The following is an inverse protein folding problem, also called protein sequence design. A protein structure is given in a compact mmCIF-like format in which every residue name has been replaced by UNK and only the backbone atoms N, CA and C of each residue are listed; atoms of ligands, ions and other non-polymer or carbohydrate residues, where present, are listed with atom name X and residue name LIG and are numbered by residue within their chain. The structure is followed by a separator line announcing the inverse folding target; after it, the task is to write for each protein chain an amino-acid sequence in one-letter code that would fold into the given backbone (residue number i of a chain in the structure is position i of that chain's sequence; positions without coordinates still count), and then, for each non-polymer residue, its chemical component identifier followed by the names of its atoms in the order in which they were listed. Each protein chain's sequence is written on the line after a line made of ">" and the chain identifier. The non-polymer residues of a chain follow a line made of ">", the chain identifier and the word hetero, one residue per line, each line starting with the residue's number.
data_IF_498696329342
#
_entry.id   IF_498696329342
#
_cell.length_a   1.000
_cell.length_b   1.000
_cell.length_c   1.000
_cell.angle_alpha   90.00
_cell.angle_beta   90.00
_cell.angle_gamma   90.00
#
_symmetry.space_group_name_H-M   'P 1'
#
loop_
_entity.id
_entity.type
_entity.pdbx_description
1 polymer ?
#
# COMPACT_ATOMS: atom_id res chain seq x y z
N UNK A 1 69.61 -13.89 36.92
CA UNK A 1 68.47 -15.66 36.69
C UNK A 1 67.22 -14.80 35.83
N UNK A 2 67.16 -15.11 34.83
CA UNK A 2 66.66 -14.68 33.76
C UNK A 2 65.56 -15.71 33.14
N UNK A 3 64.56 -15.01 32.44
CA UNK A 3 63.47 -16.02 31.84
C UNK A 3 62.96 -17.44 32.16
N UNK A 4 61.35 -17.18 32.14
CA UNK A 4 60.20 -18.23 32.22
C UNK A 4 59.30 -17.94 31.75
N UNK A 5 59.18 -17.80 30.23
CA UNK A 5 57.87 -17.29 29.76
C UNK A 5 57.78 -18.67 29.26
N UNK A 6 56.91 -19.44 29.37
CA UNK A 6 56.74 -19.86 27.88
C UNK A 6 55.25 -20.96 28.71
N UNK A 7 54.00 -20.40 27.65
CA UNK A 7 52.72 -21.67 27.38
C UNK A 7 52.12 -22.30 28.09
N UNK A 8 50.74 -21.83 29.23
CA UNK A 8 49.32 -22.51 28.59
C UNK A 8 49.14 -22.05 27.85
N UNK A 9 48.80 -23.10 26.61
CA UNK A 9 47.92 -22.75 25.69
C UNK A 9 46.77 -23.80 25.61
N UNK A 10 45.88 -22.79 26.01
CA UNK A 10 44.64 -23.19 26.25
C UNK A 10 43.52 -23.38 24.80
N UNK A 11 43.23 -24.30 24.28
CA UNK A 11 42.63 -24.64 23.31
C UNK A 11 40.84 -24.44 23.13
N UNK A 12 40.93 -23.03 22.96
CA UNK A 12 39.36 -23.17 22.92
C UNK A 12 38.88 -23.30 21.53
N UNK A 13 37.91 -25.03 21.79
CA UNK A 13 37.13 -25.26 19.97
C UNK A 13 36.82 -23.67 18.64
N UNK A 14 37.12 -23.77 18.02
CA UNK A 14 36.95 -22.91 16.88
C UNK A 14 35.53 -23.77 16.34
N UNK A 15 34.37 -23.57 17.03
CA UNK A 15 33.33 -23.64 16.24
C UNK A 15 33.30 -22.65 14.93
N UNK A 16 33.54 -23.74 13.64
CA UNK A 16 33.76 -22.68 12.84
C UNK A 16 32.24 -21.44 12.35
N UNK A 17 32.55 -20.25 11.87
CA UNK A 17 31.92 -19.04 11.52
C UNK A 17 30.72 -19.93 10.52
N UNK A 18 31.17 -20.74 9.57
CA UNK A 18 30.33 -21.69 8.49
C UNK A 18 29.09 -22.43 9.27
N UNK A 19 29.31 -23.24 10.91
CA UNK A 19 28.29 -23.88 10.74
C UNK A 19 26.93 -22.91 11.83
N UNK A 20 27.88 -21.68 12.24
CA UNK A 20 26.69 -20.78 13.06
C UNK A 20 25.91 -20.09 11.84
N UNK A 21 26.44 -19.61 10.84
CA UNK A 21 25.60 -19.17 9.10
C UNK A 21 24.62 -20.27 8.33
N UNK A 22 25.43 -21.35 8.03
CA UNK A 22 24.32 -22.28 7.89
C UNK A 22 22.99 -22.72 8.88
N UNK A 23 23.10 -22.79 10.33
CA UNK A 23 22.23 -23.42 11.29
C UNK A 23 21.34 -22.03 11.09
N UNK A 24 21.58 -20.78 11.09
CA UNK A 24 21.26 -19.41 11.25
C UNK A 24 20.24 -19.26 9.72
N UNK A 25 20.76 -19.94 8.39
CA UNK A 25 20.23 -20.01 6.84
C UNK A 25 19.22 -21.32 6.62
N UNK A 26 19.55 -22.51 7.72
CA UNK A 26 18.60 -23.41 7.63
C UNK A 26 17.39 -23.10 8.75
N UNK A 27 17.79 -22.59 9.64
CA UNK A 27 16.36 -21.77 10.70
C UNK A 27 15.44 -20.95 9.67
N UNK A 28 16.40 -19.90 8.90
CA UNK A 28 15.59 -18.75 8.18
C UNK A 28 14.65 -19.89 6.74
N UNK A 29 15.13 -21.03 6.40
CA UNK A 29 14.75 -21.68 5.49
C UNK A 29 13.65 -22.19 5.81
N UNK A 30 13.60 -22.49 7.19
CA UNK A 30 12.63 -23.35 7.77
C UNK A 30 11.09 -22.27 8.12
N UNK A 31 11.86 -21.29 8.17
CA UNK A 31 10.57 -20.51 9.23
C UNK A 31 9.96 -19.32 7.76
N UNK A 32 10.93 -19.71 6.59
CA UNK A 32 9.92 -19.17 5.01
C UNK A 32 8.83 -20.01 4.95
N UNK A 33 9.49 -21.54 5.19
CA UNK A 33 8.73 -22.52 4.22
C UNK A 33 7.51 -22.63 5.68
N UNK A 34 7.62 -22.26 6.66
CA UNK A 34 6.58 -22.81 7.61
C UNK A 34 5.53 -21.70 7.35
N UNK A 35 5.78 -19.85 7.21
CA UNK A 35 5.46 -18.84 6.67
C UNK A 35 4.27 -19.39 5.18
N UNK A 36 5.37 -19.82 4.70
CA UNK A 36 4.57 -20.12 3.38
C UNK A 36 3.48 -20.79 3.05
N UNK A 37 3.65 -22.21 4.21
CA UNK A 37 2.88 -23.49 4.89
C UNK A 37 1.32 -22.77 5.32
N UNK A 38 1.65 -21.18 6.30
CA UNK A 38 0.92 -21.08 6.83
C UNK A 38 -0.33 -20.00 5.91
N UNK A 39 0.52 -18.94 4.98
CA UNK A 39 0.10 -18.48 3.57
C UNK A 39 -1.05 -19.62 2.71
N UNK A 40 -0.19 -20.82 2.52
CA UNK A 40 -1.07 -22.03 1.65
C UNK A 40 -2.39 -22.38 2.21
N UNK A 41 -2.44 -22.56 3.60
CA UNK A 41 -3.23 -23.11 4.86
C UNK A 41 -4.37 -21.88 5.11
N UNK A 42 -4.16 -20.50 5.03
CA UNK A 42 -5.21 -19.70 4.84
C UNK A 42 -5.37 -19.21 3.59
N UNK A 43 -4.47 -19.87 2.08
CA UNK A 43 -5.11 -19.74 0.82
C UNK A 43 -6.13 -21.18 0.89
N UNK A 44 -5.68 -21.96 1.69
CA UNK A 44 -6.85 -23.14 1.23
C UNK A 44 -7.95 -22.96 1.76
N UNK A 45 -7.88 -22.09 2.79
CA UNK A 45 -9.00 -21.29 3.51
C UNK A 45 -10.09 -20.33 1.98
N UNK A 46 -9.17 -19.50 1.78
CA UNK A 46 -9.66 -18.56 0.49
C UNK A 46 -9.64 -19.29 -0.74
N UNK A 47 -10.31 -18.63 -1.84
CA UNK A 47 -10.21 -18.61 -2.94
C UNK A 47 -8.72 -18.76 -3.78
N UNK A 48 -8.55 -19.50 -4.53
CA UNK A 48 -7.53 -19.66 -5.98
C UNK A 48 -7.31 -18.82 -6.32
N UNK A 49 -8.77 -17.85 -6.72
CA UNK A 49 -8.99 -17.05 -7.83
C UNK A 49 -8.38 -15.63 -7.22
N UNK A 50 -8.86 -15.85 -5.80
CA UNK A 50 -7.79 -14.29 -5.41
C UNK A 50 -6.91 -14.07 -4.81
N UNK A 51 -5.90 -15.16 -4.78
CA UNK A 51 -4.47 -15.39 -4.69
C UNK A 51 -3.72 -14.67 -6.29
N UNK A 52 -4.43 -15.03 -7.37
CA UNK A 52 -3.92 -14.65 -8.47
C UNK A 52 -4.17 -13.47 -8.65
N UNK A 53 -5.59 -12.63 -8.42
CA UNK A 53 -5.60 -11.41 -8.39
C UNK A 53 -4.78 -10.42 -7.34
N UNK A 54 -4.56 -11.18 -6.47
CA UNK A 54 -3.56 -10.45 -5.32
C UNK A 54 -1.95 -10.07 -6.17
N UNK A 55 -1.62 -11.10 -6.82
CA UNK A 55 -0.27 -11.56 -7.80
C UNK A 55 -0.45 -10.51 -8.47
N UNK A 56 -1.35 -10.30 -9.64
CA UNK A 56 -1.60 -9.36 -10.61
C UNK A 56 -2.16 -7.91 -9.93
N UNK A 57 -2.27 -7.21 -9.28
CA UNK A 57 -2.56 -6.10 -8.52
C UNK A 57 -1.11 -5.67 -7.96
N UNK A 58 0.08 -6.72 -7.20
CA UNK A 58 0.95 -6.28 -7.10
C UNK A 58 1.77 -6.05 -8.18
N UNK A 59 2.04 -6.97 -9.20
CA UNK A 59 2.60 -6.14 -10.65
C UNK A 59 2.41 -5.33 -11.23
N UNK A 60 0.78 -5.14 -11.62
CA UNK A 60 0.39 -3.72 -11.74
C UNK A 60 0.33 -2.31 -10.99
N UNK A 61 1.04 -2.29 -9.50
CA UNK A 61 1.04 -1.23 -8.87
C UNK A 61 2.83 -1.56 -9.02
N UNK A 62 3.66 -1.93 -9.56
CA UNK A 62 5.19 -1.72 -9.40
C UNK A 62 5.23 -0.70 -10.91
N UNK A 63 4.78 -1.61 -12.15
CA UNK A 63 4.08 -0.94 -13.71
C UNK A 63 3.78 0.61 -13.18
N UNK A 64 2.43 0.51 -12.33
CA UNK A 64 1.78 2.19 -12.50
C UNK A 64 3.06 2.85 -11.60
N UNK A 65 3.70 2.49 -10.64
CA UNK A 65 4.77 3.49 -10.55
C UNK A 65 5.63 4.18 -10.58
N UNK A 66 5.87 3.33 -11.92
CA UNK A 66 7.41 3.93 -13.03
C UNK A 66 6.44 4.75 -14.08
N UNK A 67 4.97 4.30 -14.59
CA UNK A 67 4.32 4.89 -15.45
C UNK A 67 3.76 6.47 -15.19
N UNK A 68 2.79 5.98 -14.10
CA UNK A 68 2.58 7.29 -13.88
C UNK A 68 2.97 8.56 -13.74
N UNK A 69 4.42 8.75 -12.67
CA UNK A 69 5.05 9.80 -12.93
C UNK A 69 5.79 10.49 -13.90
N UNK A 70 5.93 9.56 -15.08
CA UNK A 70 5.71 9.51 -16.72
C UNK A 70 4.70 10.40 -16.98
N UNK A 71 3.76 9.83 -17.03
CA UNK A 71 2.46 10.55 -17.54
C UNK A 71 1.57 12.01 -16.96
N UNK A 72 2.02 11.88 -15.72
CA UNK A 72 1.75 13.17 -15.03
C UNK A 72 2.66 14.06 -15.47
N UNK A 73 3.80 13.99 -15.70
CA UNK A 73 4.85 14.76 -16.45
C UNK A 73 4.51 15.46 -17.75
N UNK A 74 4.51 14.22 -18.54
CA UNK A 74 4.07 14.60 -19.58
C UNK A 74 2.54 15.28 -19.98
N UNK A 75 1.65 15.03 -19.04
CA UNK A 75 -0.09 15.59 -19.52
C UNK A 75 0.44 17.19 -18.87
N UNK A 76 1.23 17.68 -17.24
CA UNK A 76 1.73 19.09 -17.38
C UNK A 76 2.15 19.31 -18.29
N UNK A 77 3.16 18.74 -18.71
CA UNK A 77 4.15 19.09 -19.73
C UNK A 77 3.72 20.05 -21.03
N UNK A 78 2.46 19.11 -21.64
CA UNK A 78 2.26 19.34 -23.20
C UNK A 78 0.62 19.73 -22.93
N UNK A 79 -0.35 19.55 -21.96
CA UNK A 79 -1.52 19.82 -22.16
C UNK A 79 -2.09 21.17 -22.28
N UNK A 80 -2.81 22.12 -23.42
CA UNK A 80 -2.87 22.99 -23.71
C UNK A 80 -3.37 23.73 -22.49
N UNK A 81 -4.98 23.49 -22.12
CA UNK A 81 -5.04 23.90 -20.54
C UNK A 81 -4.21 23.93 -19.26
N UNK A 82 -3.53 23.09 -19.60
CA UNK A 82 -2.35 23.49 -17.78
C UNK A 82 -1.56 24.22 -17.65
N UNK A 83 -0.84 24.17 -19.57
CA UNK A 83 -0.18 25.91 -20.11
C UNK A 83 -0.20 26.92 -19.54
N UNK A 84 -1.73 26.91 -19.88
CA UNK A 84 -2.32 28.62 -20.08
C UNK A 84 -2.50 28.42 -18.42
N UNK A 85 -3.13 27.27 -17.50
CA UNK A 85 -3.82 27.62 -15.90
C UNK A 85 -1.83 28.48 -15.40
N UNK A 86 -0.61 27.43 -15.74
CA UNK A 86 0.43 27.82 -15.50
C UNK A 86 0.57 29.65 -15.84
N UNK A 87 0.19 29.86 -17.27
CA UNK A 87 0.84 31.14 -17.71
C UNK A 87 -0.57 31.94 -17.24
N UNK A 88 -1.56 31.64 -16.59
CA UNK A 88 -2.50 32.68 -15.74
C UNK A 88 -1.77 33.21 -14.32
N UNK A 89 -1.31 31.50 -13.79
CA UNK A 89 -0.74 31.81 -12.70
C UNK A 89 0.30 32.92 -12.40
N UNK A 90 1.44 32.58 -13.44
CA UNK A 90 2.49 33.69 -13.48
C UNK A 90 2.19 34.72 -14.01
N UNK A 91 1.16 35.41 -14.59
CA UNK A 91 0.87 36.63 -14.98
C UNK A 91 0.29 37.45 -13.58
N UNK A 92 -0.86 36.26 -12.71
CA UNK A 92 -1.19 36.82 -11.57
C UNK A 92 -0.21 37.31 -10.75
N UNK A 93 1.06 36.58 -10.45
CA UNK A 93 1.81 36.65 -9.22
C UNK A 93 3.00 37.44 -9.52
N UNK A 94 3.33 37.23 -11.18
CA UNK A 94 4.57 38.55 -11.74
C UNK A 94 3.45 39.83 -12.02
N UNK A 95 3.84 40.81 -10.82
CA UNK A 95 2.68 42.15 -11.89
C UNK A 95 3.94 42.71 -13.08
N UNK A 96 2.65 43.13 -14.00
CA UNK A 96 3.30 43.73 -14.64
C UNK A 96 4.71 44.94 -14.39
N UNK A 97 5.44 45.09 -14.97
CA UNK A 97 6.37 46.25 -14.58
C UNK A 97 6.23 47.33 -16.23
N UNK A 98 5.73 48.60 -15.11
CA UNK A 98 5.53 49.75 -16.11
C UNK A 98 7.33 50.26 -16.56
N UNK A 99 7.85 50.44 -17.99
CA UNK A 99 8.67 51.49 -17.70
C UNK A 99 8.16 52.08 -19.04
N UNK A 100 8.46 53.52 -18.66
CA UNK A 100 8.21 54.98 -18.89
C UNK A 100 6.63 54.91 -19.57
N UNK A 101 5.63 54.26 -19.10
CA UNK A 101 4.40 54.37 -19.30
C UNK A 101 3.90 52.98 -20.10
N UNK A 102 5.06 52.47 -20.84
CA UNK A 102 4.51 50.94 -21.32
C UNK A 102 4.26 50.24 -20.79
N UNK A 103 3.65 49.34 -20.83
CA UNK A 103 3.22 47.60 -19.90
C UNK A 103 4.77 47.08 -20.91
N UNK A 104 5.30 46.36 -19.68
CA UNK A 104 6.51 45.22 -20.29
C UNK A 104 5.51 43.75 -20.03
N UNK A 105 5.92 43.22 -21.16
CA UNK A 105 5.46 42.03 -21.24
C UNK A 105 6.46 41.11 -20.31
N UNK A 106 6.64 41.39 -19.62
CA UNK A 106 7.30 40.49 -18.20
C UNK A 106 7.25 38.76 -18.44
N UNK A 107 5.64 38.81 -18.57
CA UNK A 107 5.43 36.99 -18.99
C UNK A 107 4.71 36.15 -19.92
N UNK A 108 5.98 36.50 -20.86
CA UNK A 108 5.74 35.66 -22.42
C UNK A 108 6.13 34.44 -22.36
N UNK A 109 5.47 33.44 -23.31
CA UNK A 109 5.08 32.33 -23.85
C UNK A 109 6.45 31.36 -23.28
N UNK A 110 7.46 32.41 -23.69
CA UNK A 110 9.11 32.07 -23.20
C UNK A 110 9.32 31.72 -21.71
N UNK A 111 9.05 32.58 -21.24
CA UNK A 111 9.18 32.80 -19.56
C UNK A 111 8.24 31.85 -19.34
N UNK A 112 6.83 31.54 -19.64
CA UNK A 112 5.95 30.27 -19.23
C UNK A 112 6.72 29.22 -19.12
N UNK A 113 7.41 28.60 -20.74
CA UNK A 113 8.32 27.61 -21.43
C UNK A 113 9.05 27.23 -20.44
N UNK A 114 10.30 28.02 -19.89
CA UNK A 114 11.37 27.86 -18.64
C UNK A 114 10.29 27.62 -17.42
N UNK A 115 9.17 28.23 -16.86
CA UNK A 115 8.87 27.42 -15.73
C UNK A 115 8.44 26.45 -16.09
N UNK A 116 7.36 26.15 -16.66
CA UNK A 116 7.43 24.18 -17.13
C UNK A 116 8.69 23.26 -17.16
N UNK A 117 9.82 23.93 -18.08
CA UNK A 117 11.08 23.04 -18.05
C UNK A 117 11.33 22.79 -16.87
N UNK A 118 11.60 23.77 -15.89
CA UNK A 118 11.77 23.93 -14.67
C UNK A 118 10.81 23.01 -13.69
N UNK A 119 10.01 23.22 -13.83
CA UNK A 119 8.66 22.36 -13.12
C UNK A 119 8.67 20.91 -13.27
N UNK A 120 8.43 20.49 -14.83
CA UNK A 120 8.36 19.21 -15.15
C UNK A 120 9.59 17.94 -14.33
N UNK A 121 10.57 18.35 -14.15
CA UNK A 121 11.12 17.20 -13.88
C UNK A 121 11.06 17.12 -12.22
N UNK A 122 10.83 18.33 -11.59
CA UNK A 122 10.71 18.24 -10.37
C UNK A 122 8.96 17.57 -9.86
N UNK A 123 7.84 18.08 -10.43
CA UNK A 123 6.55 16.99 -10.75
C UNK A 123 7.15 15.74 -11.03
N UNK A 124 8.01 15.45 -11.84
CA UNK A 124 8.23 13.64 -11.96
C UNK A 124 8.88 13.15 -11.36
N UNK A 125 9.80 13.90 -10.34
CA UNK A 125 10.73 13.24 -8.82
C UNK A 125 10.23 13.02 -7.46
N UNK A 126 9.45 14.37 -7.97
CA UNK A 126 8.31 14.17 -6.59
C UNK A 126 7.04 13.08 -6.50
N UNK A 127 6.47 13.34 -7.91
CA UNK A 127 5.14 11.94 -7.86
C UNK A 127 6.09 10.65 -8.03
N UNK A 128 7.54 10.51 -8.50
CA UNK A 128 7.95 9.36 -8.45
C UNK A 128 8.27 9.15 -6.79
N UNK A 129 8.79 9.54 -5.74
CA UNK A 129 8.86 9.73 -4.83
C UNK A 129 7.34 9.45 -3.74
N UNK A 130 6.57 10.25 -4.17
CA UNK A 130 5.19 10.22 -3.38
C UNK A 130 4.79 8.74 -3.47
N UNK A 131 4.56 8.45 -4.61
CA UNK A 131 3.93 7.02 -5.29
C UNK A 131 4.60 6.13 -4.53
N UNK A 132 5.52 6.11 -4.40
CA UNK A 132 6.62 4.95 -3.50
C UNK A 132 6.63 5.07 -2.23
N UNK A 133 6.11 6.68 -1.17
CA UNK A 133 6.37 6.04 -0.59
C UNK A 133 4.41 5.94 0.32
N UNK A 134 3.59 6.72 -0.29
CA UNK A 134 2.53 6.97 -0.20
C UNK A 134 1.65 5.47 -0.81
N UNK A 135 2.19 4.68 -1.67
CA UNK A 135 1.15 3.75 -2.50
C UNK A 135 1.95 2.40 -2.23
N UNK A 136 3.06 2.18 -2.91
CA UNK A 136 3.71 1.39 -2.75
C UNK A 136 4.22 0.82 -1.70
N UNK A 137 4.98 1.14 -0.98
CA UNK A 137 5.66 0.64 0.20
C UNK A 137 4.87 0.61 1.27
N UNK A 138 3.43 1.60 1.68
CA UNK A 138 2.42 0.96 2.16
C UNK A 138 1.65 -0.63 1.79
N UNK A 139 1.30 -0.04 0.54
CA UNK A 139 0.46 -1.46 -0.16
C UNK A 139 1.14 -3.10 -0.01
N UNK A 140 2.83 -2.49 0.43
CA UNK A 140 3.44 -4.14 0.17
C UNK A 140 3.76 -4.35 1.68
N UNK A 141 3.62 -3.48 2.91
CA UNK A 141 4.78 -3.29 4.08
C UNK A 141 3.43 -3.14 5.16
N UNK A 142 1.95 -2.82 5.21
CA UNK A 142 1.01 -2.53 5.95
C UNK A 142 0.50 -3.92 6.04
N UNK A 143 0.86 -4.20 7.17
CA UNK A 143 -0.05 -6.15 7.40
C UNK A 143 -1.58 -5.84 8.46
N UNK A 144 -1.66 -4.84 9.16
CA UNK A 144 -3.18 -4.66 10.31
C UNK A 144 -3.72 -4.08 9.40
N UNK A 145 -4.64 -5.11 10.16
CA UNK A 145 -6.21 -4.26 9.89
C UNK A 145 -6.29 -2.72 9.43
N UNK A 146 -6.08 -1.85 10.80
CA UNK A 146 -6.23 -0.49 10.93
C UNK A 146 -5.39 0.06 10.17
N UNK A 147 -4.09 -0.03 9.70
CA UNK A 147 -3.49 0.26 8.85
C UNK A 147 -3.85 0.52 7.68
N UNK A 148 -4.55 -1.03 7.03
CA UNK A 148 -5.08 -1.16 5.67
C UNK A 148 -6.06 -0.21 5.23
N UNK A 149 -7.23 -0.45 6.34
CA UNK A 149 -8.09 0.62 6.46
C UNK A 149 -8.24 2.12 6.19
N UNK A 150 -6.51 2.39 7.28
CA UNK A 150 -6.21 3.77 6.96
C UNK A 150 -5.74 3.73 5.45
N UNK A 151 -4.79 3.12 4.86
CA UNK A 151 -3.93 3.06 3.63
C UNK A 151 -5.45 3.09 2.80
N UNK A 152 -6.63 2.46 2.35
CA UNK A 152 -7.67 2.14 2.32
C UNK A 152 -8.41 3.60 1.74
N UNK A 153 -8.22 4.40 2.52
CA UNK A 153 -9.04 5.46 2.99
C UNK A 153 -8.51 6.83 2.28
N UNK A 154 -6.95 6.35 2.51
CA UNK A 154 -6.11 7.53 1.79
C UNK A 154 -5.68 7.39 -0.02
N UNK A 155 -5.67 6.19 0.04
CA UNK A 155 -5.91 5.93 -1.45
C UNK A 155 -7.78 6.48 -2.45
N UNK A 156 -8.61 6.64 -1.57
CA UNK A 156 -10.40 7.29 -1.52
C UNK A 156 -9.84 8.69 -1.94
N UNK A 157 -9.50 9.29 -0.59
CA UNK A 157 -9.41 10.69 -0.17
C UNK A 157 -8.71 11.35 -1.51
N UNK A 158 -7.28 10.92 -1.57
CA UNK A 158 -6.47 12.05 -2.29
C UNK A 158 -6.85 11.83 -3.79
N UNK A 159 -7.16 10.89 -4.21
CA UNK A 159 -7.33 10.69 -6.18
C UNK A 159 -8.77 11.88 -6.12
N UNK A 160 -9.90 11.18 -4.94
CA UNK A 160 -10.86 11.94 -5.08
C UNK A 160 -10.73 13.73 -5.04
N UNK A 161 -9.86 14.22 -4.15
CA UNK A 161 -9.48 15.52 -4.09
C UNK A 161 -9.10 16.39 -5.31
N UNK A 162 -7.91 15.20 -5.62
CA UNK A 162 -6.99 15.97 -6.92
C UNK A 162 -8.31 16.20 -8.03
N UNK A 163 -9.06 15.35 -8.55
CA UNK A 163 -9.85 15.51 -9.21
C UNK A 163 -10.94 16.68 -9.48
N UNK A 164 -11.37 16.63 -7.84
CA UNK A 164 -12.20 17.34 -7.36
C UNK A 164 -11.55 18.96 -7.59
N UNK A 165 -10.72 19.30 -7.45
CA UNK A 165 -9.49 20.54 -7.78
C UNK A 165 -9.81 20.54 -9.46
N UNK A 166 -9.20 19.76 -10.32
CA UNK A 166 -9.24 19.78 -11.57
C UNK A 166 -10.69 20.17 -11.78
N UNK A 167 -11.61 19.57 -11.33
CA UNK A 167 -13.40 20.09 -11.93
C UNK A 167 -13.42 21.33 -11.26
N UNK A 168 -13.23 21.51 -10.19
CA UNK A 168 -13.47 23.05 -9.69
C UNK A 168 -12.48 24.36 -10.26
N UNK A 169 -11.13 23.40 -10.98
CA UNK A 169 -10.62 24.96 -11.88
C UNK A 169 -11.48 25.05 -13.02
N UNK A 170 -11.95 23.86 -14.06
CA UNK A 170 -12.87 23.63 -14.64
C UNK A 170 -14.18 24.70 -14.81
N UNK A 171 -14.95 24.42 -13.58
CA UNK A 171 -16.26 25.08 -13.41
C UNK A 171 -15.52 26.82 -12.51
N UNK A 172 -15.08 26.98 -12.72
CA UNK A 172 -14.48 28.39 -11.62
C UNK A 172 -13.49 29.23 -12.76
N UNK A 173 -12.93 28.78 -13.35
CA UNK A 173 -11.86 29.22 -14.08
C UNK A 173 -12.70 31.00 -14.78
N UNK A 174 -13.94 30.55 -15.13
CA UNK A 174 -15.04 32.06 -15.95
C UNK A 174 -14.73 33.36 -14.52
N UNK A 175 -14.70 32.41 -13.43
CA UNK A 175 -15.12 33.93 -12.40
C UNK A 175 -13.69 33.90 -12.02
N UNK A 176 -12.56 33.87 -12.38
CA UNK A 176 -11.11 34.29 -12.07
C UNK A 176 -10.97 35.36 -12.39
N UNK A 177 -10.13 36.79 -11.86
CA UNK A 177 -9.94 37.94 -12.25
C UNK A 177 -9.49 38.30 -13.63
N UNK A 178 -10.15 38.48 -14.66
CA UNK A 178 -9.83 38.87 -16.34
C UNK A 178 -8.81 39.79 -16.35
N UNK A 179 -8.85 40.77 -15.57
CA UNK A 179 -7.75 42.08 -15.69
C UNK A 179 -8.23 43.37 -16.38
N UNK A 180 -7.92 43.94 -16.71
CA UNK A 180 -8.33 45.43 -17.38
C UNK A 180 -9.31 44.95 -18.93
N UNK A 181 -10.21 45.93 -19.36
CA UNK A 181 -9.93 45.84 -20.80
C UNK A 181 -8.82 45.75 -21.90
N UNK A 182 -8.89 45.49 -22.73
CA UNK A 182 -8.01 45.48 -24.23
C UNK A 182 -8.54 46.48 -25.34
N UNK A 183 -8.14 47.90 -25.34
CA UNK A 183 -9.01 48.22 -26.49
C UNK A 183 -7.69 47.45 -27.73
N UNK A 184 -8.26 47.26 -29.25
CA UNK A 184 -7.86 47.17 -30.09
C UNK A 184 -6.35 48.13 -30.69
N UNK A 185 -6.27 49.04 -30.12
CA UNK A 185 -5.29 49.89 -30.42
C UNK A 185 -4.26 50.22 -28.92
N UNK A 186 -4.74 49.50 -28.12
CA UNK A 186 -4.66 49.71 -26.49
C UNK A 186 -3.10 49.00 -26.33
N UNK A 187 -2.53 49.19 -24.33
CA UNK A 187 -1.80 48.43 -24.40
C UNK A 187 -2.49 46.55 -24.21
N UNK A 188 -1.21 45.77 -24.49
CA UNK A 188 -1.74 44.54 -24.20
C UNK A 188 -1.80 44.11 -22.57
N UNK A 189 -2.35 43.43 -21.78
CA UNK A 189 -2.37 43.19 -20.44
C UNK A 189 -2.10 41.58 -20.80
N UNK A 190 -0.80 41.24 -19.81
CA UNK A 190 -0.79 39.65 -19.81
C UNK A 190 -1.80 38.97 -19.70
N UNK A 191 -2.44 39.20 -18.24
CA UNK A 191 -3.30 38.63 -17.58
C UNK A 191 -4.66 38.16 -18.37
N UNK A 192 -4.94 39.22 -19.01
CA UNK A 192 -6.61 38.85 -19.94
C UNK A 192 -6.00 38.30 -21.08
N UNK A 193 -4.84 38.08 -21.45
CA UNK A 193 -4.45 37.31 -22.82
C UNK A 193 -4.59 35.78 -21.92
N UNK A 194 -3.74 35.70 -20.75
CA UNK A 194 -3.89 34.50 -20.41
C UNK A 194 -5.24 33.68 -19.84
N UNK A 195 -6.21 34.72 -19.05
CA UNK A 195 -6.92 34.79 -19.00
C UNK A 195 -8.14 34.04 -20.14
N UNK A 196 -8.19 34.70 -21.11
CA UNK A 196 -9.09 34.58 -22.47
C UNK A 196 -8.62 33.26 -22.36
N UNK A 197 -6.98 33.06 -23.00
CA UNK A 197 -6.85 31.55 -23.48
C UNK A 197 -7.30 30.21 -22.55
N UNK A 198 -6.88 30.98 -20.92
CA UNK A 198 -6.95 29.89 -19.90
C UNK A 198 -9.03 29.09 -20.29
N UNK A 199 -10.05 29.92 -20.53
CA UNK A 199 -11.06 29.93 -20.35
C UNK A 199 -11.63 28.78 -21.93
N UNK A 200 -10.70 29.44 -23.06
CA UNK A 200 -10.97 28.87 -24.12
C UNK A 200 -10.33 27.11 -24.19
N UNK A 201 -9.14 27.18 -23.33
CA UNK A 201 -8.30 25.30 -23.59
C UNK A 201 -8.66 24.84 -22.78
N UNK A 202 -8.66 25.30 -21.55
CA UNK A 202 -9.04 24.29 -20.00
C UNK A 202 -10.57 23.81 -20.07
N UNK A 203 -9.95 21.98 -20.21
CA UNK A 203 -11.18 21.21 -20.03
C UNK A 203 -10.39 20.06 -19.44
N UNK A 204 -11.89 19.43 -18.82
CA UNK A 204 -11.21 17.87 -18.11
C UNK A 204 -11.73 16.88 -19.49
N UNK A 205 -11.86 17.28 -20.58
CA UNK A 205 -12.28 16.67 -21.44
C UNK A 205 -10.41 16.21 -22.80
N UNK A 206 -10.15 17.21 -22.39
CA UNK A 206 -8.82 17.11 -22.89
C UNK A 206 -8.00 15.64 -22.83
N UNK A 207 -7.30 15.41 -23.54
CA UNK A 207 -6.68 14.25 -23.86
C UNK A 207 -5.46 13.79 -22.91
N UNK A 208 -4.62 14.56 -22.49
CA UNK A 208 -4.02 14.40 -21.44
C UNK A 208 -4.82 14.80 -20.08
N UNK A 209 -5.65 15.55 -20.13
CA UNK A 209 -6.38 15.53 -18.78
C UNK A 209 -7.33 13.88 -18.75
N UNK A 210 -7.45 13.49 -19.19
CA UNK A 210 -7.74 12.26 -19.12
C UNK A 210 -7.03 11.05 -18.89
N UNK A 211 -5.82 11.93 -19.68
CA UNK A 211 -4.48 10.58 -18.66
C UNK A 211 -4.33 11.03 -17.43
N UNK A 212 -4.20 12.10 -17.07
CA UNK A 212 -3.74 12.49 -15.29
C UNK A 212 -5.52 11.91 -14.85
N UNK A 213 -6.88 12.35 -15.01
CA UNK A 213 -7.62 11.31 -14.49
C UNK A 213 -7.66 10.00 -14.26
N UNK A 214 -7.31 9.11 -15.86
CA UNK A 214 -6.92 7.75 -15.70
C UNK A 214 -6.01 7.27 -14.15
N UNK A 215 -5.06 7.93 -14.37
CA UNK A 215 -3.72 8.02 -13.10
C UNK A 215 -4.79 7.51 -11.39
N UNK A 216 -5.75 8.73 -11.53
CA UNK A 216 -5.97 8.88 -10.18
C UNK A 216 -6.97 7.70 -9.94
N UNK A 217 -8.12 7.48 -11.43
CA UNK A 217 -8.74 6.69 -11.26
C UNK A 217 -8.47 4.71 -10.76
N UNK A 218 -7.23 4.84 -11.27
CA UNK A 218 -6.47 3.38 -10.92
C UNK A 218 -5.98 3.83 -9.62
N UNK A 219 -6.13 4.80 -9.02
CA UNK A 219 -5.18 4.48 -7.46
C UNK A 219 -6.73 3.90 -6.70
N UNK A 220 -8.16 4.65 -6.82
CA UNK A 220 -9.37 4.52 -6.68
C UNK A 220 -9.30 3.00 -6.67
N UNK A 221 -9.19 2.34 -8.19
CA UNK A 221 -9.22 0.75 -8.02
C UNK A 221 -8.54 0.09 -7.09
N UNK A 222 -7.28 0.60 -6.83
CA UNK A 222 -6.22 -0.22 -5.80
C UNK A 222 -6.85 0.15 -4.33
N UNK A 223 -7.55 1.20 -3.97
CA UNK A 223 -8.08 1.52 -3.21
C UNK A 223 -9.34 0.27 -2.85
N UNK A 224 -10.38 -0.11 -3.58
CA UNK A 224 -11.39 -1.04 -4.01
C UNK A 224 -10.46 -2.00 -3.30
N UNK A 225 -9.70 -2.36 -4.08
CA UNK A 225 -9.12 -3.85 -3.62
C UNK A 225 -8.40 -4.00 -2.32
N UNK A 226 -7.79 -2.96 -1.92
CA UNK A 226 -7.16 -2.81 -0.72
C UNK A 226 -8.36 -2.66 0.78
N UNK A 227 -9.50 -2.14 -0.15
CA UNK A 227 -10.72 -2.54 1.04
C UNK A 227 -11.05 -3.55 1.09
N UNK A 228 -11.28 -4.48 0.19
CA UNK A 228 -11.63 -5.96 0.42
C UNK A 228 -10.48 -6.76 0.95
N UNK A 229 -8.94 -6.79 0.63
CA UNK A 229 -7.94 -7.27 1.22
C UNK A 229 -8.13 -6.56 3.22
N UNK A 230 -8.42 -5.81 3.97
CA UNK A 230 -8.74 -5.50 5.04
C UNK A 230 -9.98 -5.82 5.57
N UNK A 231 -11.44 -6.00 4.46
CA UNK A 231 -12.14 -6.66 5.01
C UNK A 231 -12.07 -8.48 5.22
N UNK A 232 -10.87 -8.76 4.61
CA UNK A 232 -11.10 -9.96 4.64
C UNK A 232 -10.29 -10.16 5.87
N UNK A 233 -8.86 -9.46 6.32
CA UNK A 233 -8.31 -9.28 7.38
C UNK A 233 -8.99 -9.63 8.74
N UNK A 234 -9.94 -8.43 8.44
CA UNK A 234 -11.37 -8.61 9.70
C UNK A 234 -12.17 -10.11 9.96
N UNK A 235 -12.37 -10.01 8.74
CA UNK A 235 -13.74 -11.16 8.87
C UNK A 235 -12.67 -12.90 9.40
N UNK A 236 -11.78 -12.88 8.39
CA UNK A 236 -11.19 -14.36 9.06
C UNK A 236 -9.78 -14.22 10.03
N UNK A 237 -10.22 -13.03 11.14
CA UNK A 237 -9.30 -12.60 12.20
C UNK A 237 -7.88 -12.87 11.91
N UNK A 238 -7.39 -12.60 10.42
CA UNK A 238 -6.08 -12.76 9.90
C UNK A 238 -5.35 -11.41 10.82
N UNK A 239 -5.19 -11.01 11.89
CA UNK A 239 -4.62 -10.19 12.55
C UNK A 239 -3.03 -10.93 12.22
N UNK A 240 -2.09 -10.30 11.45
CA UNK A 240 -1.23 -10.59 10.98
C UNK A 240 -0.10 -9.73 12.52
N UNK A 241 -1.15 -9.14 13.54
CA UNK A 241 -0.39 -8.32 14.53
C UNK A 241 -0.37 -9.72 15.51
N UNK A 242 -0.96 -10.62 15.85
CA UNK A 242 -0.69 -11.84 16.56
C UNK A 242 0.56 -12.62 16.24
N UNK A 243 0.74 -12.86 14.60
CA UNK A 243 1.49 -13.39 14.45
C UNK A 243 2.91 -12.28 14.17
N UNK A 244 3.24 -11.39 14.97
CA UNK A 244 4.69 -10.07 15.00
C UNK A 244 4.39 -9.48 15.84
N UNK A 245 3.62 -9.39 16.89
CA UNK A 245 3.58 -8.50 18.44
C UNK A 245 4.16 -9.49 18.94
N UNK A 246 5.49 -8.59 19.74
CA UNK A 246 6.39 -8.97 20.80
C UNK A 246 5.53 -9.45 22.03
N UNK A 247 5.01 -10.55 22.77
CA UNK A 247 4.05 -10.50 23.67
C UNK A 247 4.07 -8.74 24.81
N UNK A 248 2.89 -8.92 24.75
CA UNK A 248 3.08 -7.61 25.46
C UNK A 248 3.71 -8.19 26.40
N UNK A 249 4.57 -7.12 27.42
CA UNK A 249 5.19 -6.99 28.78
C UNK A 249 3.65 -6.66 29.69
N UNK A 250 3.12 -7.52 29.99
CA UNK A 250 2.45 -7.84 30.93
C UNK A 250 2.35 -8.58 31.92
N UNK A 251 2.84 -8.95 32.83
CA UNK A 251 3.62 -10.20 33.83
C UNK A 251 2.78 -10.88 33.05
N UNK A 252 3.36 -12.17 33.07
CA UNK A 252 3.02 -13.08 31.94
C UNK A 252 2.51 -14.09 32.63
N UNK A 253 1.67 -15.43 32.56
CA UNK A 253 1.57 -17.16 33.37
C UNK A 253 3.45 -17.36 33.17
N UNK A 254 4.17 -17.31 32.59
CA UNK A 254 5.45 -17.76 32.31
C UNK A 254 5.77 -17.24 33.20
N UNK A 255 5.85 -16.05 33.99
CA UNK A 255 6.63 -15.39 35.66
C UNK A 255 5.92 -15.86 36.69
N UNK A 256 4.57 -16.25 36.50
CA UNK A 256 4.07 -16.76 37.99
C UNK A 256 4.81 -18.76 37.58
N UNK A 257 4.40 -19.24 36.94
CA UNK A 257 5.28 -20.44 36.75
C UNK A 257 6.44 -20.36 36.84
N UNK A 258 7.71 -19.37 36.54
CA UNK A 258 9.07 -19.77 36.90
C UNK A 258 9.41 -19.61 37.99
N UNK A 259 8.34 -18.48 38.97
CA UNK A 259 8.49 -17.61 40.30
C UNK A 259 8.05 -19.28 41.15
N UNK A 260 6.87 -20.12 40.63
CA UNK A 260 6.87 -21.64 41.01
C UNK A 260 8.24 -22.72 41.33
N UNK A 261 8.81 -22.30 40.09
CA UNK A 261 9.56 -23.52 39.59
C UNK A 261 11.04 -23.38 40.38
N UNK A 262 10.60 -22.04 40.79
CA UNK A 262 12.26 -21.57 41.63
C UNK A 262 11.42 -21.52 42.85
N UNK A 263 10.48 -21.32 43.76
CA UNK A 263 9.97 -21.74 45.26
C UNK A 263 10.36 -22.87 45.05
N UNK A 264 9.73 -23.87 44.41
CA UNK A 264 9.94 -25.52 44.02
C UNK A 264 11.41 -26.23 44.07
N UNK A 265 12.22 -25.25 43.60
CA UNK A 265 14.00 -25.28 43.89
C UNK A 265 14.11 -26.61 42.53
N UNK A 266 13.19 -26.54 41.39
CA UNK A 266 13.34 -27.30 40.17
C UNK A 266 14.45 -26.62 39.30
N UNK A 267 14.95 -25.46 39.40
CA UNK A 267 15.62 -24.67 38.76
C UNK A 267 16.57 -24.10 39.30
N UNK A 268 18.11 -24.13 38.82
CA UNK A 268 18.53 -23.19 39.45
C UNK A 268 18.87 -21.51 38.86
N UNK A 269 18.83 -20.64 39.72
CA UNK A 269 19.20 -19.23 39.50
C UNK A 269 20.16 -19.10 38.26
N UNK A 270 21.12 -19.74 37.87
CA UNK A 270 22.06 -19.70 36.64
C UNK A 270 21.37 -20.29 35.45
N UNK A 271 20.55 -20.98 35.40
CA UNK A 271 19.67 -21.40 34.35
C UNK A 271 18.42 -20.58 34.06
N UNK A 272 17.94 -19.58 34.51
CA UNK A 272 16.73 -18.99 34.43
C UNK A 272 16.06 -18.68 33.12
N UNK A 273 17.57 -17.92 32.85
CA UNK A 273 17.26 -17.01 31.15
C UNK A 273 17.20 -17.99 30.16
N UNK A 274 18.01 -19.45 30.31
CA UNK A 274 17.62 -20.16 29.36
C UNK A 274 16.80 -20.56 29.18
N UNK A 275 15.88 -20.96 30.67
CA UNK A 275 14.42 -21.56 30.90
C UNK A 275 13.54 -20.71 30.36
N UNK A 276 13.84 -19.16 30.73
CA UNK A 276 12.59 -18.73 30.21
C UNK A 276 12.55 -18.49 28.45
N UNK A 277 13.73 -18.40 27.92
CA UNK A 277 14.24 -18.57 26.23
C UNK A 277 13.02 -19.55 25.81
N UNK A 278 13.43 -20.63 26.26
CA UNK A 278 12.56 -22.37 26.10
C UNK A 278 11.60 -22.38 25.95
N UNK A 279 10.50 -21.76 27.22
CA UNK A 279 9.37 -21.60 27.80
C UNK A 279 8.54 -20.60 26.93
N UNK A 280 9.41 -19.59 26.53
CA UNK A 280 8.69 -18.74 25.78
C UNK A 280 8.67 -18.93 24.31
N UNK A 281 9.60 -20.20 23.56
CA UNK A 281 9.39 -20.62 22.73
C UNK A 281 8.55 -21.93 22.47
N UNK A 282 8.25 -22.42 23.41
CA UNK A 282 7.43 -23.76 23.43
C UNK A 282 6.25 -23.42 23.39
N UNK A 283 5.67 -22.03 24.25
CA UNK A 283 4.44 -21.49 24.09
C UNK A 283 4.54 -21.10 22.82
N UNK A 284 4.87 -20.52 21.88
CA UNK A 284 5.14 -19.90 20.43
C UNK A 284 4.43 -20.39 19.98
N UNK A 285 5.39 -21.75 20.14
CA UNK A 285 5.17 -22.88 18.90
C UNK A 285 3.51 -23.91 19.17
N UNK A 286 3.23 -23.89 20.31
CA UNK A 286 1.85 -24.50 20.85
C UNK A 286 0.87 -23.72 20.91
N UNK A 287 0.69 -22.35 20.30
CA UNK A 287 -0.26 -21.13 20.05
C UNK A 287 -0.58 -21.31 18.92
N UNK A 288 0.94 -21.71 17.81
CA UNK A 288 1.05 -21.69 16.37
C UNK A 288 0.01 -22.80 15.83
N UNK A 289 0.64 -24.04 16.41
CA UNK A 289 -0.27 -25.86 16.31
C UNK A 289 -1.75 -25.38 16.28
N UNK A 290 -2.35 -24.82 17.95
CA UNK A 290 -3.48 -24.81 18.30
C UNK A 290 -4.24 -23.49 17.28
N UNK A 291 -3.66 -22.93 16.57
CA UNK A 291 -4.53 -22.13 15.53
C UNK A 291 -4.12 -22.67 14.02
N UNK A 292 -3.18 -23.33 13.71
CA UNK A 292 -3.33 -24.04 12.63
C UNK A 292 -4.77 -25.42 12.19
N UNK A 293 -4.41 -25.94 14.20
CA UNK A 293 -5.84 -26.59 13.83
C UNK A 293 -7.45 -26.28 14.05
N UNK A 294 -7.21 -24.79 14.82
CA UNK A 294 -8.81 -24.16 14.46
C UNK A 294 -8.83 -23.74 12.96
N UNK A 295 -7.85 -23.44 12.01
CA UNK A 295 -7.77 -23.22 10.24
C UNK A 295 -8.51 -24.34 10.05
N UNK A 296 -7.86 -25.66 9.95
CA UNK A 296 -8.09 -26.94 9.20
C UNK A 296 -9.82 -27.11 10.02
N UNK A 297 -9.78 -27.27 11.45
CA UNK A 297 -10.78 -27.36 11.39
C UNK A 297 -12.58 -26.49 10.83
N UNK A 298 -12.20 -25.06 10.20
CA UNK A 298 -12.82 -24.28 10.12
C UNK A 298 -13.03 -24.81 8.80
N UNK A 299 -11.79 -25.18 7.89
CA UNK A 299 -11.90 -25.50 6.27
C UNK A 299 -12.77 -26.88 6.49
N UNK A 300 -12.37 -27.73 6.98
CA UNK A 300 -13.49 -28.89 7.49
C UNK A 300 -14.72 -29.02 7.41
N UNK A 301 -15.24 -27.83 8.28
CA UNK A 301 -16.60 -27.28 8.50
C UNK A 301 -17.33 -27.02 7.17
N UNK A 302 -16.18 -25.98 6.39
CA UNK A 302 -16.48 -25.91 5.34
C UNK A 302 -16.86 -26.72 4.07
N UNK A 303 -15.93 -27.68 4.22
CA UNK A 303 -16.32 -28.71 3.44
C UNK A 303 -17.46 -29.37 3.96
N UNK A 304 -17.61 -29.61 4.86
CA UNK A 304 -18.98 -30.15 5.30
C UNK A 304 -20.06 -29.92 5.42
N UNK A 305 -20.44 -28.43 5.20
CA UNK A 305 -21.31 -27.90 4.83
C UNK A 305 -21.18 -27.47 3.58
N UNK A 306 -20.29 -27.40 2.47
CA UNK A 306 -20.65 -27.92 0.95
C UNK A 306 -21.76 -28.89 0.96
N UNK A 307 -20.90 -30.04 1.39
CA UNK A 307 -21.23 -31.49 1.51
C UNK A 307 -22.75 -31.64 1.47
N UNK A 308 -23.39 -30.93 2.84
CA UNK A 308 -24.35 -31.29 3.51
C UNK A 308 -25.39 -30.48 2.53
N UNK A 309 -25.07 -29.57 1.86
CA UNK A 309 -25.97 -28.45 1.04
C UNK A 309 -26.07 -29.55 -0.60
N UNK A 310 -25.00 -30.07 -0.95
CA UNK A 310 -24.71 -30.80 -1.77
C UNK A 310 -26.15 -32.34 -1.71
N UNK A 311 -25.98 -32.90 -0.77
CA UNK A 311 -26.83 -33.79 -0.44
C UNK A 311 -27.98 -33.34 -0.09
N UNK A 312 -28.45 -32.06 0.75
CA UNK A 312 -30.26 -31.93 0.49
C UNK A 312 -30.37 -31.79 -1.13
N UNK A 313 -29.74 -31.35 -1.73
CA UNK A 313 -29.92 -30.57 -3.31
C UNK A 313 -30.60 -32.33 -4.25
N UNK A 314 -29.18 -33.55 -3.64
CA UNK A 314 -29.60 -35.00 -4.14
C UNK A 314 -30.81 -35.21 -3.73
N UNK A 315 -30.93 -35.27 -2.60
CA UNK A 315 -32.44 -35.75 -1.76
C UNK A 315 -33.27 -35.32 -2.70
N UNK A 316 -33.40 -33.81 -2.60
CA UNK A 316 -34.78 -32.60 -3.70
C UNK A 316 -34.90 -33.21 -4.57
N UNK A 317 -34.04 -33.65 -5.53
CA UNK A 317 -34.12 -34.07 -6.52
C UNK A 317 -34.94 -35.54 -7.28
N UNK A 318 -34.37 -35.98 -6.42
CA UNK A 318 -34.68 -38.02 -6.11
C UNK A 318 -36.23 -37.91 -5.67
N UNK A 319 -36.39 -36.86 -4.49
CA UNK A 319 -37.85 -36.69 -3.91
C UNK A 319 -38.97 -36.47 -5.50
N UNK A 320 -38.76 -35.11 -6.09
CA UNK A 320 -39.23 -34.62 -7.51
C UNK A 320 -39.54 -36.10 -8.46
N UNK A 321 -38.49 -36.50 -8.29
CA UNK A 321 -38.11 -37.60 -9.81
C UNK A 321 -39.74 -38.42 -9.12
N UNK A 322 -39.44 -38.86 -7.99
CA UNK A 322 -40.72 -40.03 -7.63
C UNK A 322 -41.95 -39.73 -7.67
N UNK A 323 -42.19 -38.15 -7.37
CA UNK A 323 -43.36 -37.53 -7.32
C UNK A 323 -44.04 -37.73 -8.63
N UNK A 324 -43.35 -36.94 -9.55
CA UNK A 324 -43.11 -37.14 -11.26
C UNK A 324 -43.66 -38.14 -11.65
N UNK A 325 -43.14 -39.85 -11.39
CA UNK A 325 -43.57 -41.29 -11.52
C UNK A 325 -44.61 -41.26 -10.97
N UNK A 326 -45.17 -41.39 -9.59
CA UNK A 326 -46.30 -41.29 -9.32
C UNK A 326 -47.41 -40.61 -10.09
N UNK A 327 -47.22 -39.44 -10.68
CA UNK A 327 -48.49 -38.63 -11.35
C UNK A 327 -48.35 -38.71 -12.49
N UNK A 328 -47.62 -39.80 -13.53
CA UNK A 328 -47.86 -40.71 -14.44
C UNK A 328 -48.05 -42.10 -15.13
N UNK A 329 -48.61 -42.74 -13.18
CA UNK A 329 -49.77 -44.08 -13.10
C UNK A 329 -50.99 -43.16 -13.02
#
# INVERSE_FOLDING_TARGET
>A
MLNAIKEKKEKTPKESFKTRFSKKFKKFKDDIKLKTKEQLSAARATSRFFLILVLIFRIAIIFFWIIAPIMMTLAFAYDPGTRNLVWYICATVVHPKMLNGEVLFTVDIAYVNNVINIAAPIIWFASFLLIFLCVVLPFFYTRKWAGKAFFAFNLFFWPLFFLGIDYAIYFLKSRFPMGPDIDINGPQYPLRISYLALNETYTFKSPWNIVYQITWCFLLLVGVFVSVEAGLIKSYKLDYDDLYSQPKVGQSLVDNVIEGRLEFGEIKSEDLNTEIKNLRKDLIDEDRQRRIDRLEKIAEERKARKLAKKNKYSKNKSSEKIKKKNLKK
#
